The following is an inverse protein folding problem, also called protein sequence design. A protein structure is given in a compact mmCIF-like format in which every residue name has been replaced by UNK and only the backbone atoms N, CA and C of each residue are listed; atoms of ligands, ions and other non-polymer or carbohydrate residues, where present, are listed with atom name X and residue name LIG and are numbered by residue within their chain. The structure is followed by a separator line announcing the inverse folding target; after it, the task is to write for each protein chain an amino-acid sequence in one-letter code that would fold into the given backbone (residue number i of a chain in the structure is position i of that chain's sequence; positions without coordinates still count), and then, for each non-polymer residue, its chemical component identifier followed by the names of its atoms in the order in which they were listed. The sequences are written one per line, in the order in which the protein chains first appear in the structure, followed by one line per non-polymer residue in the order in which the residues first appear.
data_IF_483223969824
#
_entry.id   IF_483223969824
#
_cell.length_a   1.000
_cell.length_b   1.000
_cell.length_c   1.000
_cell.angle_alpha   90.00
_cell.angle_beta   90.00
_cell.angle_gamma   90.00
#
_symmetry.space_group_name_H-M   'P 1'
#
loop_
_entity.id
_entity.type
_entity.pdbx_description
1 polymer ?
#
# COMPACT_ATOMS: atom_id res chain seq x y z
N UNK A 1 18.95 -20.70 20.56
CA UNK A 1 19.66 -20.18 19.69
C UNK A 1 19.40 -18.87 19.38
N UNK A 2 20.47 -17.63 19.41
CA UNK A 2 20.62 -16.51 19.01
C UNK A 2 20.94 -15.94 18.15
N UNK A 3 19.55 -15.48 16.83
CA UNK A 3 19.89 -14.91 16.07
C UNK A 3 21.13 -13.81 15.38
N UNK A 4 21.52 -13.62 13.75
CA UNK A 4 22.43 -12.75 13.65
C UNK A 4 22.71 -11.28 13.76
N UNK A 5 21.52 -10.99 15.26
CA UNK A 5 21.21 -9.96 14.96
C UNK A 5 22.34 -8.95 16.44
N UNK A 6 22.95 -10.24 17.27
CA UNK A 6 23.57 -9.15 17.93
C UNK A 6 25.31 -8.47 17.44
N UNK A 7 25.48 -8.86 16.10
CA UNK A 7 26.89 -8.05 15.90
C UNK A 7 26.25 -7.10 14.96
N UNK A 8 25.16 -6.68 14.76
CA UNK A 8 24.78 -5.42 13.35
C UNK A 8 25.35 -3.83 13.92
N UNK A 9 25.91 -3.93 15.09
CA UNK A 9 26.24 -2.75 16.12
C UNK A 9 27.86 -3.03 15.43
N UNK A 10 28.74 -3.87 15.46
CA UNK A 10 30.17 -3.71 14.95
C UNK A 10 29.96 -3.73 13.37
N UNK A 11 29.24 -3.89 12.55
CA UNK A 11 28.97 -3.00 11.57
C UNK A 11 28.74 -2.56 10.76
N UNK A 12 28.56 -1.06 11.31
CA UNK A 12 28.22 0.08 11.04
C UNK A 12 28.66 1.21 12.26
N UNK A 13 30.10 0.98 11.87
CA UNK A 13 31.26 1.83 12.38
C UNK A 13 30.45 3.29 11.52
N UNK A 14 30.11 4.00 12.24
CA UNK A 14 30.11 5.51 11.38
C UNK A 14 31.63 6.59 11.65
N UNK A 15 32.25 5.76 12.62
CA UNK A 15 33.82 6.17 12.94
C UNK A 15 34.56 5.68 13.00
N UNK A 16 36.05 5.30 12.90
CA UNK A 16 37.35 4.28 13.40
C UNK A 16 37.10 4.43 14.60
N UNK A 17 37.02 3.28 15.46
CA UNK A 17 37.19 2.78 16.75
C UNK A 17 38.06 3.70 17.72
N UNK A 18 39.39 4.43 16.82
CA UNK A 18 40.08 5.17 18.02
C UNK A 18 40.08 6.59 17.64
N UNK A 19 38.97 7.08 16.91
CA UNK A 19 38.14 8.40 16.75
C UNK A 19 37.24 8.91 18.00
N UNK A 20 36.78 9.87 17.86
CA UNK A 20 36.10 10.25 18.94
C UNK A 20 34.66 10.08 18.64
N UNK A 21 34.11 9.43 19.26
CA UNK A 21 32.31 9.43 18.86
C UNK A 21 31.31 10.28 19.56
N UNK A 22 31.93 11.60 20.26
CA UNK A 22 31.35 12.77 20.86
C UNK A 22 31.06 14.00 20.16
N UNK A 23 31.65 13.82 18.81
CA UNK A 23 30.94 15.13 17.53
C UNK A 23 29.90 14.98 17.61
N UNK A 24 28.92 16.28 18.04
CA UNK A 24 27.90 16.01 17.58
C UNK A 24 27.32 16.49 16.24
N UNK A 25 27.28 15.95 15.39
CA UNK A 25 26.88 16.41 13.70
C UNK A 25 26.10 17.46 13.53
N UNK A 26 25.55 18.22 14.76
CA UNK A 26 24.39 19.24 14.53
C UNK A 26 24.73 20.16 15.84
N UNK A 27 25.69 20.40 16.35
CA UNK A 27 25.88 21.02 17.03
C UNK A 27 25.27 22.00 17.28
N UNK A 28 24.67 22.96 16.95
CA UNK A 28 23.75 24.18 16.52
C UNK A 28 22.47 24.53 16.24
N UNK A 29 21.93 22.92 15.99
CA UNK A 29 20.35 22.92 15.93
C UNK A 29 19.82 23.20 16.97
N UNK A 30 18.59 24.06 16.52
CA UNK A 30 17.71 24.53 17.55
C UNK A 30 17.00 23.42 17.88
N UNK A 31 16.37 23.11 19.06
CA UNK A 31 15.33 22.33 19.82
C UNK A 31 14.09 22.67 19.24
N UNK A 32 14.15 21.65 18.22
CA UNK A 32 12.28 21.47 17.46
C UNK A 32 11.65 20.41 18.18
N UNK A 33 10.23 20.54 17.89
CA UNK A 33 9.12 19.40 18.60
C UNK A 33 9.66 18.35 17.34
N UNK A 34 9.14 17.02 17.80
CA UNK A 34 9.01 16.61 16.31
C UNK A 34 7.40 16.52 15.60
N UNK A 35 7.76 16.82 14.44
CA UNK A 35 6.53 16.95 13.85
C UNK A 35 6.49 15.94 12.65
N UNK A 36 4.82 15.23 12.74
CA UNK A 36 4.83 13.91 11.86
C UNK A 36 4.33 14.51 10.97
N UNK A 37 5.05 14.81 10.17
CA UNK A 37 4.44 15.21 8.40
C UNK A 37 4.34 13.91 7.79
N UNK A 38 3.68 12.73 7.84
CA UNK A 38 3.28 11.70 7.30
C UNK A 38 1.91 12.24 6.69
N UNK A 39 1.97 12.07 5.74
CA UNK A 39 0.82 12.16 4.38
C UNK A 39 -0.19 10.91 4.94
N UNK A 40 -1.67 12.09 5.59
CA UNK A 40 -2.49 10.59 6.02
C UNK A 40 -2.53 9.99 4.32
N UNK A 41 -2.94 8.69 4.58
CA UNK A 41 -3.17 7.85 3.31
C UNK A 41 -4.61 7.90 3.40
N UNK A 42 -5.08 7.84 2.28
CA UNK A 42 -6.43 7.87 1.62
C UNK A 42 -7.40 6.37 2.36
N UNK A 43 -8.13 6.58 2.74
CA UNK A 43 -9.15 5.16 3.16
C UNK A 43 -9.34 4.14 1.80
N UNK A 44 -8.94 3.13 2.56
CA UNK A 44 -9.13 1.71 1.41
C UNK A 44 -9.34 0.54 2.37
N UNK A 45 -10.10 -0.42 2.05
CA UNK A 45 -10.66 -1.40 2.29
C UNK A 45 -9.61 -2.60 1.46
N UNK A 46 -8.60 -2.72 1.23
CA UNK A 46 -7.90 -3.64 0.40
C UNK A 46 -7.41 -4.57 0.80
N UNK A 47 -7.96 -6.01 0.50
CA UNK A 47 -7.51 -6.93 1.47
C UNK A 47 -5.88 -7.53 1.54
N UNK A 48 -4.82 -7.92 3.03
CA UNK A 48 -3.37 -8.31 3.07
C UNK A 48 -3.19 -8.77 0.89
N UNK A 49 -1.66 -8.08 1.39
CA UNK A 49 -0.85 -8.70 0.42
C UNK A 49 -0.64 -10.02 -0.15
N UNK A 50 -0.91 -9.81 -1.45
CA UNK A 50 -0.58 -11.55 -1.77
C UNK A 50 0.46 -12.27 -1.71
N UNK A 51 1.06 -13.18 -0.59
CA UNK A 51 2.34 -13.87 -0.62
C UNK A 51 2.68 -14.59 -1.78
N UNK A 52 4.25 -14.18 -1.91
CA UNK A 52 4.39 -14.49 -3.18
C UNK A 52 4.13 -14.07 -4.55
N UNK A 53 3.96 -12.89 -4.65
CA UNK A 53 3.44 -12.32 -5.94
C UNK A 53 4.95 -11.59 -6.87
N UNK A 54 5.04 -12.28 -7.36
CA UNK A 54 6.61 -12.45 -8.92
C UNK A 54 6.23 -12.31 -9.85
N UNK A 55 6.69 -11.84 -10.65
CA UNK A 55 6.93 -11.84 -12.26
C UNK A 55 5.59 -11.30 -13.16
N UNK A 56 4.90 -10.53 -12.20
CA UNK A 56 3.70 -9.96 -12.87
C UNK A 56 3.95 -7.90 -13.22
N UNK A 57 5.16 -8.06 -12.99
CA UNK A 57 5.19 -6.17 -13.49
C UNK A 57 4.87 -5.84 -14.52
N UNK A 58 4.89 -6.42 -15.38
CA UNK A 58 4.35 -5.80 -16.78
C UNK A 58 3.15 -5.79 -16.78
N UNK A 59 2.47 -6.62 -16.36
CA UNK A 59 0.77 -6.14 -16.34
C UNK A 59 0.13 -5.64 -15.46
N UNK A 60 0.92 -5.35 -14.53
CA UNK A 60 0.73 -4.12 -13.30
C UNK A 60 0.86 -2.78 -13.99
N UNK A 61 2.24 -2.47 -15.12
CA UNK A 61 2.30 -1.79 -15.59
C UNK A 61 1.47 -1.20 -17.02
N UNK A 62 0.46 -1.93 -17.18
CA UNK A 62 -0.27 -1.99 -18.01
C UNK A 62 -1.84 -1.57 -17.80
N UNK A 63 -1.95 -2.26 -16.29
CA UNK A 63 -3.26 -2.29 -15.84
C UNK A 63 -3.31 -0.49 -14.80
N UNK A 64 -1.82 0.06 -14.80
CA UNK A 64 -2.04 1.75 -13.79
C UNK A 64 -1.65 1.97 -15.61
N UNK A 65 -0.96 1.82 -16.38
CA UNK A 65 -1.42 3.27 -17.59
C UNK A 65 -2.54 3.35 -18.07
N UNK A 66 -4.05 1.99 -17.77
CA UNK A 66 -5.22 2.46 -18.33
C UNK A 66 -5.91 2.87 -17.27
N UNK A 67 -5.68 2.56 -15.89
CA UNK A 67 -6.39 3.05 -15.20
C UNK A 67 -5.77 4.83 -14.87
N UNK A 68 -4.83 5.32 -15.40
CA UNK A 68 -4.72 6.70 -15.54
C UNK A 68 -4.89 7.39 -16.23
N UNK A 69 -5.35 6.57 -17.29
CA UNK A 69 -6.17 7.49 -19.06
C UNK A 69 -7.39 7.92 -18.13
N UNK A 70 -7.40 9.34 -18.38
CA UNK A 70 -8.57 10.23 -18.21
C UNK A 70 -9.61 9.82 -19.17
N UNK A 71 -9.56 8.88 -20.25
CA UNK A 71 -10.33 8.80 -21.26
C UNK A 71 -10.89 7.01 -21.00
N UNK A 72 -10.20 6.16 -20.04
CA UNK A 72 -10.64 4.78 -19.29
C UNK A 72 -11.76 5.18 -18.17
N UNK A 73 -13.11 5.74 -18.15
CA UNK A 73 -13.61 5.25 -16.85
C UNK A 73 -13.56 3.08 -16.44
N UNK A 74 -13.49 2.91 -17.44
CA UNK A 74 -13.45 1.30 -17.08
C UNK A 74 -12.59 0.67 -17.46
N UNK A 75 -11.74 -0.43 -16.56
CA UNK A 75 -11.07 -1.28 -17.39
C UNK A 75 -11.41 -2.57 -16.47
N UNK A 76 -11.30 -3.69 -17.86
CA UNK A 76 -11.79 -4.81 -17.27
C UNK A 76 -10.40 -5.70 -17.81
N UNK A 77 -10.20 -7.15 -16.92
CA UNK A 77 -9.07 -7.51 -16.64
C UNK A 77 -9.50 -9.07 -16.86
N UNK A 78 -9.79 -9.75 -18.18
CA UNK A 78 -10.09 -11.17 -18.26
C UNK A 78 -8.40 -12.06 -18.46
N UNK A 79 -8.98 -13.20 -18.35
CA UNK A 79 -8.05 -14.77 -18.59
C UNK A 79 -9.04 -15.71 -18.17
N UNK A 80 -7.56 -16.78 -18.03
CA UNK A 80 -8.27 -18.17 -17.78
C UNK A 80 -8.60 -17.57 -16.18
N UNK A 81 -9.19 -19.03 -15.85
CA UNK A 81 -9.61 -19.03 -14.39
C UNK A 81 -8.53 -19.65 -13.65
N UNK A 82 -8.08 -18.89 -12.32
CA UNK A 82 -6.90 -19.35 -11.43
C UNK A 82 -5.14 -18.57 -12.15
N UNK A 83 -5.40 -18.42 -13.29
CA UNK A 83 -4.42 -17.57 -13.55
C UNK A 83 -3.87 -16.43 -11.95
N UNK A 84 -4.83 -15.97 -11.13
CA UNK A 84 -4.11 -14.71 -10.32
C UNK A 84 -4.84 -13.31 -10.90
N UNK A 85 -5.82 -13.42 -12.00
CA UNK A 85 -6.15 -11.96 -11.81
C UNK A 85 -6.65 -10.82 -11.08
N UNK A 86 -7.11 -11.51 -9.80
CA UNK A 86 -7.82 -10.79 -8.96
C UNK A 86 -6.67 -10.02 -7.89
N UNK A 87 -5.64 -11.19 -8.07
CA UNK A 87 -4.02 -11.08 -6.75
C UNK A 87 -3.80 -9.94 -8.00
N UNK A 88 -3.62 -9.77 -9.04
CA UNK A 88 -3.02 -8.99 -10.15
C UNK A 88 -3.86 -7.07 -9.66
N UNK A 89 -4.88 -7.53 -9.68
CA UNK A 89 -5.52 -6.12 -9.48
C UNK A 89 -5.46 -6.16 -7.95
N UNK A 90 -5.75 -6.44 -7.32
CA UNK A 90 -5.49 -6.23 -5.82
C UNK A 90 -3.61 -5.70 -5.72
N UNK A 91 -2.93 -6.32 -6.08
CA UNK A 91 -1.28 -5.98 -6.05
C UNK A 91 -0.92 -4.21 -6.65
N UNK A 92 -1.84 -4.33 -7.81
CA UNK A 92 -2.02 -2.86 -8.41
C UNK A 92 -2.96 -1.73 -8.15
N UNK A 93 -3.72 -2.00 -7.06
CA UNK A 93 -4.99 -1.55 -6.37
C UNK A 93 -3.66 -0.32 -5.31
N UNK A 94 -3.07 -2.09 -4.50
CA UNK A 94 -1.78 -1.47 -3.07
C UNK A 94 -1.20 -0.58 -3.86
N UNK A 95 -0.43 -1.42 -4.66
CA UNK A 95 0.60 -0.18 -5.36
C UNK A 95 0.35 1.33 -5.82
N UNK A 96 -0.99 1.66 -6.52
CA UNK A 96 -1.43 2.78 -6.27
C UNK A 96 -2.15 3.45 -5.14
N UNK A 97 -2.40 3.04 -4.29
CA UNK A 97 -3.23 4.17 -3.09
C UNK A 97 -1.68 4.06 -2.00
N UNK A 98 -0.54 3.35 -1.99
CA UNK A 98 0.56 3.12 -1.58
C UNK A 98 1.28 4.83 -2.05
N UNK A 99 1.24 5.14 -2.79
CA UNK A 99 1.11 6.21 -4.14
C UNK A 99 0.34 7.61 -3.68
N UNK A 100 -0.67 7.51 -3.10
CA UNK A 100 -1.76 8.30 -3.12
C UNK A 100 -2.16 8.41 -4.40
N UNK A 101 -2.03 7.84 -5.44
CA UNK A 101 -2.92 8.60 -7.04
C UNK A 101 -4.00 8.90 -6.75
N UNK A 102 -4.58 8.09 -6.26
CA UNK A 102 -6.59 8.56 -6.00
C UNK A 102 -6.49 8.96 -4.61
N UNK A 103 -6.96 10.25 -4.63
CA UNK A 103 -7.28 11.11 -3.33
C UNK A 103 -8.76 10.66 -2.75
N UNK A 104 -9.26 9.98 -3.44
CA UNK A 104 -10.72 9.22 -3.07
C UNK A 104 -10.47 8.26 -2.49
N UNK A 105 -9.55 7.61 -2.39
CA UNK A 105 -9.08 6.24 -1.74
C UNK A 105 -9.14 5.13 -2.75
N UNK A 106 -9.34 3.62 -2.59
CA UNK A 106 -9.62 2.63 -3.43
C UNK A 106 -10.02 1.93 -2.64
N UNK A 107 -11.34 1.37 -3.31
CA UNK A 107 -12.20 0.64 -2.34
C UNK A 107 -12.46 -0.87 -3.26
N UNK A 108 -12.38 -2.32 -2.63
CA UNK A 108 -12.28 -3.38 -3.04
C UNK A 108 -13.95 -3.88 -2.83
N UNK A 109 -14.64 -4.66 -4.01
CA UNK A 109 -15.82 -5.30 -3.55
C UNK A 109 -16.02 -6.52 -4.21
N UNK A 110 -16.33 -7.33 -3.56
CA UNK A 110 -16.45 -8.61 -3.53
C UNK A 110 -17.84 -9.06 -4.22
N UNK A 111 -18.55 -8.89 -5.52
CA UNK A 111 -19.27 -8.67 -6.36
C UNK A 111 -20.15 -10.30 -5.75
N UNK A 112 -19.51 -11.29 -5.90
CA UNK A 112 -20.71 -12.42 -5.32
C UNK A 112 -20.85 -12.91 -4.03
N UNK A 113 -20.17 -11.93 -3.19
CA UNK A 113 -20.47 -12.35 -2.47
C UNK A 113 -21.54 -11.48 -1.77
N UNK A 114 -21.73 -10.25 -2.03
CA UNK A 114 -22.29 -9.28 -1.84
C UNK A 114 -23.70 -9.42 -2.42
N UNK A 115 -23.95 -9.94 -3.73
CA UNK A 115 -25.13 -10.09 -4.74
C UNK A 115 -25.96 -11.26 -3.85
N UNK A 116 -26.03 -11.81 -2.89
CA UNK A 116 -26.62 -12.47 -2.10
C UNK A 116 -27.77 -11.25 -0.93
N UNK A 117 -27.06 -10.34 -0.67
CA UNK A 117 -27.79 -9.18 0.30
C UNK A 117 -28.32 -7.60 -0.17
N UNK A 118 -27.34 -7.81 -1.93
CA UNK A 118 -27.75 -6.46 -1.64
C UNK A 118 -27.70 -6.34 -3.71
N UNK A 119 -29.28 -5.91 -3.78
CA UNK A 119 -29.32 -6.18 -5.75
C UNK A 119 -29.02 -5.12 -6.48
N UNK A 120 -27.97 -4.21 -6.44
CA UNK A 120 -27.76 -3.00 -7.18
C UNK A 120 -25.67 -2.47 -6.75
N UNK A 121 -25.36 -2.74 -7.73
CA UNK A 121 -23.75 -2.36 -7.40
C UNK A 121 -23.46 -0.61 -6.80
N UNK A 122 -24.37 0.22 -6.99
CA UNK A 122 -24.32 1.31 -5.96
C UNK A 122 -24.52 0.96 -4.38
N UNK A 123 -25.16 0.12 -4.48
CA UNK A 123 -25.45 -0.44 -2.77
C UNK A 123 -24.17 -1.74 -2.12
N UNK A 124 -23.77 -2.00 -3.14
CA UNK A 124 -22.98 -2.70 -2.68
C UNK A 124 -21.57 -1.98 -2.48
N UNK A 125 -21.37 -0.86 -3.12
CA UNK A 125 -20.12 -0.14 -3.25
C UNK A 125 -20.63 1.08 -1.65
N UNK A 126 -21.12 1.23 -1.50
CA UNK A 126 -22.03 2.17 -0.44
C UNK A 126 -21.45 1.54 1.04
N UNK A 127 -22.27 0.08 1.11
CA UNK A 127 -21.75 -0.74 1.85
C UNK A 127 -20.16 -1.29 2.35
N UNK A 128 -19.61 -1.17 1.30
CA UNK A 128 -17.83 -1.15 0.82
C UNK A 128 -17.09 -0.15 2.17
N UNK A 129 -17.99 1.24 1.31
CA UNK A 129 -17.32 1.98 2.07
C UNK A 129 -17.36 2.62 3.76
N UNK A 130 -18.99 2.37 3.43
CA UNK A 130 -19.52 2.74 5.36
C UNK A 130 -18.76 1.42 6.10
N UNK A 131 -18.56 0.62 5.98
CA UNK A 131 -18.03 -0.61 6.97
C UNK A 131 -16.36 -0.06 6.92
N UNK A 132 -15.71 0.42 6.16
CA UNK A 132 -15.03 1.33 6.68
C UNK A 132 -14.47 2.65 7.57
N UNK A 133 -15.67 3.30 6.99
CA UNK A 133 -16.10 4.43 8.33
C UNK A 133 -16.10 3.97 9.97
N UNK A 134 -16.70 2.86 10.00
CA UNK A 134 -17.13 2.32 10.95
C UNK A 134 -16.22 1.47 11.75
N UNK A 135 -14.71 1.25 11.25
CA UNK A 135 -13.53 0.33 11.89
C UNK A 135 -12.66 1.99 12.22
N UNK A 136 -12.90 2.72 12.00
CA UNK A 136 -11.65 4.38 12.17
C UNK A 136 -12.70 4.86 13.50
N UNK A 137 -13.81 4.68 13.83
CA UNK A 137 -14.22 4.97 15.56
C UNK A 137 -14.19 3.86 16.42
#
# INVERSE_FOLDING_TARGET
MSGPAKNDSDKFLLLPQEDSHDEALFANLESGCLRNLTRKMAPNNLLPAVRMFMGRAIDMHNIIQHALDVSSRHLLVHGEKGVGKSALVLMTAKYLHDRSVFKGGIFFVNVPKLAFKFNTLPQMLLYAIQRYVNYLF
#
